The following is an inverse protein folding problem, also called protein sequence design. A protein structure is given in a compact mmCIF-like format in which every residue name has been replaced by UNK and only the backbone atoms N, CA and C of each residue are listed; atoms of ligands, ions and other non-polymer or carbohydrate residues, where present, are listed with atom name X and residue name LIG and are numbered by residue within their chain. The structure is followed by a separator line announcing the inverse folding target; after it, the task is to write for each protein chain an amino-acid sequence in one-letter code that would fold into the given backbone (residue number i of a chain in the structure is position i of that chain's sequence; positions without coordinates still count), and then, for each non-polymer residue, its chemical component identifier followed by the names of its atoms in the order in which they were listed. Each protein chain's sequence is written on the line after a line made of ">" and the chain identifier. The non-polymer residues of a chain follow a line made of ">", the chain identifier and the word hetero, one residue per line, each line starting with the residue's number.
data_IF_183565592205
#
_entry.id   IF_183565592205
#
_cell.length_a   1.000
_cell.length_b   1.000
_cell.length_c   1.000
_cell.angle_alpha   90.00
_cell.angle_beta   90.00
_cell.angle_gamma   90.00
#
_symmetry.space_group_name_H-M   'P 1'
#
loop_
_entity.id
_entity.type
_entity.pdbx_description
1 polymer ?
#
# COMPACT_ATOMS: atom_id res chain seq x y z
N UNK A 1 0.02 -17.39 -9.25
CA UNK A 1 0.31 -15.36 -9.05
C UNK A 1 1.41 -14.63 -9.77
N UNK A 2 1.34 -13.67 -10.39
CA UNK A 2 2.30 -12.95 -11.23
C UNK A 2 3.22 -12.31 -10.32
N UNK A 3 4.47 -12.09 -10.55
CA UNK A 3 5.91 -11.88 -10.06
C UNK A 3 6.03 -10.23 -10.21
N UNK A 4 5.78 -10.32 -11.22
CA UNK A 4 6.16 -8.94 -12.36
C UNK A 4 4.94 -8.28 -11.83
N UNK A 5 5.13 -6.53 -12.47
CA UNK A 5 4.16 -5.21 -13.21
C UNK A 5 3.29 -5.81 -14.38
N UNK A 6 2.58 -6.21 -14.62
CA UNK A 6 1.68 -6.13 -15.85
C UNK A 6 2.36 -4.80 -16.82
N UNK A 7 2.31 -3.77 -16.23
CA UNK A 7 2.85 -2.21 -16.63
C UNK A 7 4.12 -1.55 -17.10
N UNK A 8 5.16 -2.62 -16.12
CA UNK A 8 6.33 -2.53 -16.65
C UNK A 8 7.40 -3.10 -16.72
N UNK A 9 6.37 -4.01 -16.25
CA UNK A 9 7.71 -5.65 -16.27
C UNK A 9 8.41 -6.01 -15.01
N UNK A 10 8.72 -5.15 -14.33
CA UNK A 10 9.59 -5.04 -13.23
C UNK A 10 9.10 -5.77 -11.80
N UNK A 11 9.78 -6.33 -11.06
CA UNK A 11 9.34 -7.57 -10.37
C UNK A 11 8.16 -6.51 -8.92
N UNK A 12 7.35 -7.07 -8.51
CA UNK A 12 6.85 -6.48 -7.67
C UNK A 12 7.33 -6.75 -5.81
N UNK A 13 8.46 -7.61 -5.76
CA UNK A 13 8.88 -8.51 -4.46
C UNK A 13 8.19 -9.26 -4.06
N UNK A 14 8.41 -9.80 -3.10
CA UNK A 14 8.12 -10.68 -2.38
C UNK A 14 7.82 -10.26 -0.96
N UNK A 15 6.85 -10.60 -0.20
CA UNK A 15 6.62 -10.51 1.38
C UNK A 15 6.10 -11.88 2.40
N UNK A 16 6.88 -12.03 3.45
CA UNK A 16 6.22 -13.20 4.50
C UNK A 16 4.66 -12.85 5.26
N UNK A 17 4.59 -11.72 5.31
CA UNK A 17 3.48 -11.34 6.34
C UNK A 17 2.11 -11.32 6.16
N UNK A 18 1.57 -11.90 4.61
CA UNK A 18 0.30 -12.26 3.87
C UNK A 18 0.77 -13.56 3.29
N UNK A 19 0.59 -14.71 4.02
CA UNK A 19 1.03 -15.95 3.82
C UNK A 19 0.58 -16.78 2.43
N UNK A 20 -1.50 -16.00 2.31
CA UNK A 20 -2.17 -16.39 1.67
C UNK A 20 -1.81 -15.68 -0.09
N UNK A 21 -0.71 -14.27 0.08
CA UNK A 21 -0.49 -13.73 -0.89
C UNK A 21 1.22 -13.14 -0.62
N UNK A 22 1.79 -14.08 -1.08
CA UNK A 22 3.36 -13.90 -0.43
C UNK A 22 3.67 -12.78 -1.82
N UNK A 23 3.30 -11.87 -2.96
CA UNK A 23 4.22 -11.31 -4.04
C UNK A 23 3.46 -9.93 -3.37
N UNK A 24 4.32 -8.57 -3.61
CA UNK A 24 4.42 -7.43 -3.44
C UNK A 24 4.50 -6.95 -2.48
N UNK A 25 5.63 -5.61 -2.19
CA UNK A 25 5.63 -5.18 -0.68
C UNK A 25 4.97 -4.06 -0.65
N UNK A 26 3.58 -3.25 -1.70
CA UNK A 26 2.85 -2.81 -1.49
C UNK A 26 1.54 -3.34 -1.81
N UNK A 27 0.49 -3.26 -0.98
CA UNK A 27 -0.46 -4.08 -1.08
C UNK A 27 -1.79 -2.63 -0.94
N UNK A 28 -2.77 -3.31 -2.22
CA UNK A 28 -3.94 -2.21 -1.74
C UNK A 28 -5.24 -2.78 -1.95
N UNK A 29 -6.50 -2.51 -0.73
CA UNK A 29 -6.93 -3.61 -0.76
C UNK A 29 -8.85 -2.98 -0.14
N UNK A 30 -9.64 -3.49 -1.17
CA UNK A 30 -10.97 -3.08 -0.37
C UNK A 30 -11.87 -4.41 0.53
N UNK A 31 -11.85 -4.44 1.16
CA UNK A 31 -12.90 -5.34 2.21
C UNK A 31 -14.09 -5.58 2.08
N UNK A 32 -14.69 -4.53 1.45
CA UNK A 32 -15.84 -4.95 1.52
C UNK A 32 -16.06 -5.60 0.25
N UNK A 33 -15.54 -5.27 -0.66
CA UNK A 33 -15.46 -5.64 -1.75
C UNK A 33 -14.97 -7.35 -2.55
N UNK A 34 -14.10 -7.16 -1.73
CA UNK A 34 -12.88 -8.54 -1.86
C UNK A 34 -11.75 -8.18 -2.41
N UNK A 35 -11.58 -6.76 -2.50
CA UNK A 35 -10.45 -6.74 -4.10
C UNK A 35 -8.92 -6.61 -3.42
N UNK A 36 -8.38 -6.92 -3.76
CA UNK A 36 -6.74 -7.02 -3.27
C UNK A 36 -6.25 -6.70 -4.78
N UNK A 37 -5.16 -5.61 -4.67
CA UNK A 37 -4.47 -5.16 -5.76
C UNK A 37 -2.99 -5.22 -5.38
N UNK A 38 -1.61 -5.30 -6.25
CA UNK A 38 -0.32 -4.76 -5.90
C UNK A 38 0.33 -3.45 -6.13
N UNK A 39 0.55 -2.54 -5.62
CA UNK A 39 0.97 -1.31 -6.51
C UNK A 39 2.16 -1.33 -6.52
N UNK A 40 2.82 -1.38 -7.57
CA UNK A 40 4.04 -1.41 -8.26
C UNK A 40 4.60 -0.04 -7.53
N UNK A 41 6.14 -0.68 -7.22
CA UNK A 41 6.96 0.48 -6.49
C UNK A 41 7.61 1.59 -7.81
N UNK A 42 7.91 0.98 -8.69
CA UNK A 42 8.56 1.64 -9.99
C UNK A 42 7.57 2.43 -10.33
N UNK A 43 6.12 1.97 -11.02
CA UNK A 43 5.37 2.98 -11.98
C UNK A 43 4.39 3.68 -11.04
N UNK A 44 4.08 2.89 -10.07
CA UNK A 44 2.91 2.96 -8.71
C UNK A 44 1.44 2.57 -9.78
N UNK A 45 1.71 2.12 -10.76
CA UNK A 45 0.61 1.27 -11.01
C UNK A 45 -0.44 -0.53 -10.37
N UNK A 46 -1.44 0.16 -10.28
CA UNK A 46 -2.15 -1.17 -9.48
C UNK A 46 -1.96 -2.60 -10.34
N UNK A 47 -1.55 -3.73 -10.07
CA UNK A 47 -1.66 -4.75 -10.74
C UNK A 47 -2.99 -5.48 -9.97
N UNK A 48 -4.43 -6.08 -10.63
CA UNK A 48 -5.13 -6.87 -9.72
C UNK A 48 -4.64 -8.22 -9.58
N UNK A 49 -5.04 -8.80 -8.71
CA UNK A 49 -4.56 -10.20 -8.07
C UNK A 49 -5.36 -10.58 -8.61
N UNK A 50 -5.67 -12.38 -8.82
CA UNK A 50 -6.04 -13.14 -9.73
C UNK A 50 -7.22 -14.22 -8.45
N UNK A 51 -8.57 -13.93 -8.92
CA UNK A 51 -9.53 -14.25 -7.80
C UNK A 51 -9.33 -15.56 -7.36
N UNK A 52 -8.77 -16.65 -7.16
CA UNK A 52 -8.66 -17.73 -6.14
C UNK A 52 -8.27 -17.58 -4.61
N UNK A 53 -7.41 -16.40 -4.59
CA UNK A 53 -6.50 -16.61 -3.01
C UNK A 53 -7.18 -15.08 -2.60
N UNK A 54 -7.93 -14.12 -3.02
CA UNK A 54 -8.46 -13.14 -2.39
C UNK A 54 -8.98 -13.05 -0.80
N UNK A 55 -9.91 -13.67 -0.75
CA UNK A 55 -10.55 -14.08 0.59
C UNK A 55 -9.83 -13.65 1.85
N UNK A 56 -8.91 -14.66 2.37
CA UNK A 56 -7.94 -15.40 3.22
C UNK A 56 -6.83 -13.67 3.17
N UNK A 57 -6.16 -13.24 1.76
CA UNK A 57 -5.37 -12.73 2.16
C UNK A 57 -5.95 -10.69 2.35
N UNK A 58 -7.33 -10.99 1.95
CA UNK A 58 -7.91 -9.61 2.04
C UNK A 58 -8.27 -9.38 4.23
N UNK A 59 -8.91 -11.04 4.59
CA UNK A 59 -8.77 -10.84 6.00
C UNK A 59 -7.39 -10.79 6.89
N UNK A 60 -6.37 -11.39 6.44
CA UNK A 60 -5.38 -10.89 6.91
C UNK A 60 -4.71 -9.63 6.79
N UNK A 61 -4.81 -9.17 5.63
CA UNK A 61 -4.40 -7.66 5.18
C UNK A 61 -6.00 -6.15 6.33
N UNK A 62 -6.83 -6.75 6.61
CA UNK A 62 -7.71 -5.80 7.34
C UNK A 62 -7.04 -6.01 8.62
N UNK A 63 -6.96 -7.31 9.14
CA UNK A 63 -6.46 -7.76 10.63
C UNK A 63 -4.95 -7.04 10.63
N UNK A 64 -4.24 -7.30 9.84
CA UNK A 64 -3.08 -6.31 10.00
C UNK A 64 -3.09 -4.70 10.11
N UNK A 65 -3.94 -4.21 9.16
CA UNK A 65 -4.53 -2.88 9.19
C UNK A 65 -4.63 -2.34 10.87
N UNK A 66 -5.79 -3.25 11.37
CA UNK A 66 -6.26 -3.17 12.19
C UNK A 66 -5.32 -2.99 13.56
N UNK A 67 -4.12 -3.92 13.66
CA UNK A 67 -3.06 -4.45 14.60
C UNK A 67 -1.91 -3.10 14.22
N UNK A 68 -1.78 -2.82 13.09
CA UNK A 68 -1.31 -1.65 12.90
C UNK A 68 -1.08 -0.49 13.84
N UNK A 69 0.01 -0.07 14.27
CA UNK A 69 -0.27 1.25 15.13
C UNK A 69 0.34 2.63 14.33
N UNK A 70 0.91 2.36 13.52
CA UNK A 70 1.13 3.54 12.44
C UNK A 70 0.56 3.57 11.24
N UNK A 71 -0.83 4.23 11.43
CA UNK A 71 -1.93 4.21 10.51
C UNK A 71 -2.15 5.67 10.36
N UNK A 72 -2.24 5.75 9.09
CA UNK A 72 -2.78 7.21 8.59
C UNK A 72 -4.38 7.37 7.77
N UNK A 73 -5.34 7.60 7.95
CA UNK A 73 -6.80 7.47 7.74
C UNK A 73 -7.07 8.60 6.68
N UNK A 74 -7.84 8.75 6.00
CA UNK A 74 -9.07 9.89 5.71
C UNK A 74 -10.09 8.85 5.12
N UNK A 75 -10.97 9.79 4.83
CA UNK A 75 -11.99 8.85 4.21
C UNK A 75 -12.37 8.30 3.25
N UNK A 76 -11.85 7.92 2.66
CA UNK A 76 -11.76 6.69 1.85
C UNK A 76 -10.69 5.45 1.53
N UNK A 77 -8.75 6.25 2.25
CA UNK A 77 -8.28 5.89 2.06
C UNK A 77 -7.21 5.31 3.58
N UNK A 78 -6.80 4.39 3.69
CA UNK A 78 -5.97 4.20 4.92
C UNK A 78 -4.61 3.83 4.35
N UNK A 79 -3.70 4.34 5.31
CA UNK A 79 -1.93 3.80 5.03
C UNK A 79 -1.81 3.13 6.37
N UNK A 80 -1.65 2.07 6.38
CA UNK A 80 -0.30 1.26 7.17
C UNK A 80 0.79 0.93 6.60
N UNK A 81 1.77 0.71 7.33
CA UNK A 81 3.20 0.15 7.28
C UNK A 81 3.61 -1.02 8.66
N UNK A 82 3.38 -1.74 7.87
CA UNK A 82 4.03 -3.64 9.11
C UNK A 82 5.55 -3.53 9.30
N UNK A 83 6.12 -3.82 10.49
CA UNK A 83 7.18 -3.51 11.29
C UNK A 83 8.02 -4.60 9.97
N UNK A 84 7.52 -5.27 9.43
CA UNK A 84 8.70 -6.09 7.96
C UNK A 84 8.53 -5.11 6.82
N UNK A 85 8.10 -3.87 6.87
CA UNK A 85 8.35 -3.27 5.58
C UNK A 85 7.11 -3.45 4.69
N UNK A 86 5.89 -4.18 4.58
CA UNK A 86 5.25 -4.21 3.97
C UNK A 86 3.83 -2.60 4.61
N UNK A 87 3.20 -2.35 3.31
CA UNK A 87 3.32 -1.07 3.06
C UNK A 87 0.91 -1.69 2.82
N UNK A 88 0.35 -1.02 3.67
CA UNK A 88 -0.63 -1.20 3.54
C UNK A 88 -2.00 -0.33 2.83
N UNK A 89 -3.14 -0.53 2.40
CA UNK A 89 -3.59 0.59 1.33
C UNK A 89 -5.01 0.44 1.44
N UNK A 90 -5.38 0.28 2.99
CA UNK A 90 -7.17 0.24 2.69
C UNK A 90 -8.20 0.98 2.02
N UNK A 91 -9.33 0.46 1.40
CA UNK A 91 -9.88 1.43 0.47
C UNK A 91 -11.35 1.02 1.39
N UNK A 92 -12.04 2.46 1.30
CA UNK A 92 -12.91 1.92 2.14
C UNK A 92 -13.32 3.64 3.21
N UNK A 93 -14.76 3.11 3.51
CA UNK A 93 -15.18 3.78 5.11
C UNK A 93 -13.96 3.96 5.84
N UNK A 94 -13.41 5.01 6.94
CA UNK A 94 -12.32 4.92 7.61
C UNK A 94 -12.98 3.65 9.29
N UNK A 95 -12.13 3.17 9.34
CA UNK A 95 -12.27 2.31 10.32
C UNK A 95 -12.70 3.28 11.70
N UNK A 96 -11.89 4.74 12.09
CA UNK A 96 -12.09 5.83 12.83
C UNK A 96 -12.28 7.15 11.82
N UNK A 97 -12.59 8.25 12.47
CA UNK A 97 -12.38 9.68 11.88
C UNK A 97 -11.47 10.05 12.24
N UNK A 98 -9.90 9.90 12.22
CA UNK A 98 -9.13 10.39 12.17
C UNK A 98 -8.12 11.52 11.76
N UNK A 99 -7.50 12.31 11.92
CA UNK A 99 -7.08 13.33 11.34
C UNK A 99 -6.16 13.04 9.97
N UNK A 100 -6.54 13.68 8.87
CA UNK A 100 -5.54 14.03 7.93
C UNK A 100 -4.29 14.96 7.62
N UNK A 101 -3.24 14.58 8.30
CA UNK A 101 -1.85 15.37 8.90
C UNK A 101 -1.06 14.82 7.75
N UNK A 102 -0.85 13.82 6.67
CA UNK A 102 -0.22 13.05 5.86
C UNK A 102 -0.25 13.75 3.96
N UNK A 103 -1.05 14.60 4.01
CA UNK A 103 -1.37 14.74 2.31
C UNK A 103 -0.57 15.18 1.83
N UNK A 104 1.14 15.52 2.34
CA UNK A 104 1.69 16.39 1.53
C UNK A 104 3.21 15.32 2.39
N UNK A 105 3.40 14.53 2.96
CA UNK A 105 4.73 13.98 3.36
C UNK A 105 5.54 13.67 2.30
N UNK A 106 5.22 12.62 1.69
CA UNK A 106 5.86 12.46 0.66
C UNK A 106 5.85 13.50 -0.50
N UNK A 107 5.36 14.38 -1.08
CA UNK A 107 5.33 15.28 -2.54
C UNK A 107 6.19 16.25 -1.60
N UNK A 108 6.70 16.90 -0.06
CA UNK A 108 7.81 17.86 0.52
C UNK A 108 8.86 16.78 0.46
N UNK A 109 8.95 16.29 0.81
CA UNK A 109 10.32 15.54 0.61
C UNK A 109 10.70 15.44 -0.55
N UNK A 110 10.23 15.02 -2.15
CA UNK A 110 10.11 15.11 -3.01
C UNK A 110 10.79 16.61 -3.37
N UNK A 111 9.79 17.57 -3.31
CA UNK A 111 10.33 19.07 -3.47
C UNK A 111 11.16 19.66 -3.17
N UNK A 112 10.93 19.23 -1.19
CA UNK A 112 12.60 20.28 -0.69
C UNK A 112 13.71 19.73 -1.29
N UNK A 113 14.11 18.53 -1.87
CA UNK A 113 14.72 17.99 -2.75
C UNK A 113 15.56 18.64 -3.48
N UNK A 114 14.38 19.11 -4.63
CA UNK A 114 14.55 19.81 -5.53
C UNK A 114 15.11 21.55 -5.34
N UNK A 115 14.29 21.78 -4.47
CA UNK A 115 14.70 23.23 -3.95
C UNK A 115 16.27 23.44 -3.23
N UNK A 116 16.44 22.42 -2.24
CA UNK A 116 18.29 23.01 -2.17
C UNK A 116 18.94 22.10 -2.74
N UNK A 117 18.73 21.52 -3.85
CA UNK A 117 20.10 20.95 -4.92
C UNK A 117 20.33 22.56 -5.84
N UNK A 118 18.68 23.19 -5.65
CA UNK A 118 19.25 24.49 -6.72
C UNK A 118 19.50 26.04 -6.29
N UNK A 119 19.89 25.91 -5.03
CA UNK A 119 20.26 26.66 -4.05
C UNK A 119 21.73 26.34 -3.63
N UNK A 120 22.28 25.53 -4.28
CA UNK A 120 23.90 25.13 -3.99
C UNK A 120 24.87 25.00 -5.22
N UNK A 121 24.54 25.14 -6.09
CA UNK A 121 25.14 25.47 -7.58
C UNK A 121 25.18 27.14 -8.17
#
# INVERSE_FOLDING_TARGET
>A
MYTTCMFCTKPLGANKVVEAFPVGRRLAFDAAKGRLWVVCRKCERWNLTPLEERWEAVETCEKLFRETRIRTSTEHIGLARHAEGLELVRIGKPLRPEFAAWRYGDQFGRRRRRSVVRWSA
#
